data_IF_532310262177
#
_entry.id   IF_532310262177
#
_cell.length_a   1.000
_cell.length_b   1.000
_cell.length_c   1.000
_cell.angle_alpha   90.00
_cell.angle_beta   90.00
_cell.angle_gamma   90.00
#
_symmetry.space_group_name_H-M   'P 1'
#
loop_
_entity.id
_entity.type
_entity.pdbx_description
1 polymer ?
#
# COMPACT_ATOMS: atom_id res chain seq x y z
N UNK A 1 -10.89 -22.04 1.52
CA UNK A 1 -10.30 -22.05 -0.14
C UNK A 1 -10.98 -21.46 -1.15
N UNK A 2 -10.52 -20.32 -1.79
CA UNK A 2 -11.53 -19.84 -2.65
C UNK A 2 -11.40 -20.57 -3.99
N UNK A 3 -12.03 -20.80 -3.99
CA UNK A 3 -12.58 -21.79 -5.43
C UNK A 3 -13.97 -21.20 -6.59
N UNK A 4 -13.58 -21.31 -7.65
CA UNK A 4 -14.75 -21.20 -8.78
C UNK A 4 -14.52 -19.68 -9.59
N UNK A 5 -15.72 -19.44 -10.20
CA UNK A 5 -15.17 -18.64 -11.56
C UNK A 5 -15.21 -17.38 -10.82
N UNK A 6 -14.24 -16.43 -11.25
CA UNK A 6 -13.69 -14.97 -10.37
C UNK A 6 -14.73 -14.29 -11.09
N UNK A 7 -15.43 -13.73 -10.33
CA UNK A 7 -16.68 -12.43 -10.75
C UNK A 7 -15.80 -10.82 -10.65
N UNK A 8 -16.06 -10.48 -12.23
CA UNK A 8 -15.64 -8.87 -12.29
C UNK A 8 -16.62 -8.05 -12.82
N UNK A 9 -16.94 -6.93 -12.88
CA UNK A 9 -17.76 -5.92 -13.29
C UNK A 9 -17.17 -4.86 -13.93
N UNK A 10 -17.60 -4.51 -15.48
CA UNK A 10 -17.54 -3.74 -16.25
C UNK A 10 -18.18 -2.34 -15.22
N UNK A 11 -17.64 -1.45 -15.39
CA UNK A 11 -18.78 -0.07 -14.84
C UNK A 11 -18.29 1.12 -16.25
N UNK A 12 -19.63 1.36 -16.61
CA UNK A 12 -20.13 1.84 -18.13
C UNK A 12 -20.83 3.18 -17.27
N UNK A 13 -19.84 4.35 -17.24
CA UNK A 13 -20.45 5.46 -17.18
C UNK A 13 -21.39 5.99 -18.03
N UNK A 14 -22.16 6.86 -17.54
CA UNK A 14 -22.98 7.67 -18.42
C UNK A 14 -23.16 8.95 -18.00
N UNK A 15 -23.93 9.85 -18.56
CA UNK A 15 -23.11 11.48 -18.08
C UNK A 15 -23.97 11.34 -16.97
N UNK A 16 -25.37 10.84 -16.66
CA UNK A 16 -25.39 10.90 -14.40
C UNK A 16 -25.86 10.33 -13.94
N UNK A 17 -25.13 8.72 -14.69
CA UNK A 17 -25.61 7.56 -13.95
C UNK A 17 -24.12 6.31 -14.34
N UNK A 18 -24.12 5.20 -13.68
CA UNK A 18 -23.19 4.20 -14.22
C UNK A 18 -24.32 2.70 -14.31
N UNK A 19 -23.53 2.08 -15.11
CA UNK A 19 -24.29 0.57 -15.13
C UNK A 19 -23.60 -0.25 -14.69
N UNK A 20 -23.33 -1.28 -13.90
CA UNK A 20 -22.30 -2.28 -13.68
C UNK A 20 -22.82 -3.61 -14.08
N UNK A 21 -22.16 -4.82 -15.34
CA UNK A 21 -22.27 -5.48 -16.01
C UNK A 21 -21.57 -6.65 -15.48
N UNK A 22 -21.67 -7.68 -14.67
CA UNK A 22 -21.47 -8.68 -13.99
C UNK A 22 -20.51 -9.59 -15.74
N UNK A 23 -19.51 -10.20 -15.53
CA UNK A 23 -19.05 -10.86 -16.12
C UNK A 23 -17.90 -11.56 -15.07
N UNK A 24 -17.46 -12.71 -15.68
CA UNK A 24 -16.84 -13.81 -14.91
C UNK A 24 -15.24 -14.67 -15.71
N UNK A 25 -14.08 -14.17 -14.72
CA UNK A 25 -13.00 -14.86 -15.53
C UNK A 25 -12.83 -16.34 -15.74
N UNK A 26 -12.49 -17.06 -16.78
CA UNK A 26 -11.94 -18.13 -17.12
C UNK A 26 -11.14 -18.74 -15.97
N UNK A 27 -11.20 -19.47 -15.50
CA UNK A 27 -10.67 -20.17 -14.40
C UNK A 27 -10.74 -21.35 -14.59
N UNK A 28 -9.84 -21.92 -15.75
CA UNK A 28 -10.29 -23.76 -16.02
C UNK A 28 -9.14 -24.30 -15.25
N UNK A 29 -7.74 -23.52 -15.13
CA UNK A 29 -6.78 -23.90 -14.59
C UNK A 29 -7.00 -24.90 -12.89
N UNK A 30 -7.69 -24.10 -12.03
CA UNK A 30 -7.95 -24.67 -10.85
C UNK A 30 -7.03 -24.03 -9.60
N UNK A 31 -6.67 -23.38 -10.11
CA UNK A 31 -5.20 -22.69 -9.12
C UNK A 31 -6.21 -22.18 -7.37
N UNK A 32 -5.99 -22.82 -6.94
CA UNK A 32 -6.39 -22.19 -5.50
C UNK A 32 -5.41 -21.23 -4.61
N UNK A 33 -6.35 -20.35 -4.17
CA UNK A 33 -5.82 -19.05 -3.40
C UNK A 33 -5.32 -18.74 -2.37
N UNK A 34 -4.55 -18.63 -1.34
CA UNK A 34 -4.58 -18.00 0.06
C UNK A 34 -5.62 -16.66 0.31
N UNK A 35 -5.82 -16.23 -0.55
CA UNK A 35 -6.03 -14.68 -0.33
C UNK A 35 -6.69 -14.59 -1.57
N UNK A 36 -7.80 -13.45 -1.52
CA UNK A 36 -8.49 -12.79 -2.62
C UNK A 36 -7.66 -12.67 -3.84
N UNK A 37 -8.03 -13.04 -4.84
CA UNK A 37 -6.96 -12.66 -6.09
C UNK A 37 -7.07 -10.97 -6.30
N UNK A 38 -5.84 -10.04 -6.62
CA UNK A 38 -6.17 -8.62 -6.83
C UNK A 38 -5.87 -8.26 -8.29
N UNK A 39 -6.59 -7.90 -8.59
CA UNK A 39 -6.65 -6.71 -9.96
C UNK A 39 -5.39 -5.86 -10.17
N UNK A 40 -4.04 -6.39 -10.81
CA UNK A 40 -3.50 -5.72 -11.42
C UNK A 40 -3.56 -4.55 -12.09
N UNK A 41 -4.54 -4.85 -12.68
CA UNK A 41 -4.62 -3.71 -14.22
C UNK A 41 -5.71 -4.13 -14.49
N UNK A 42 -7.26 -3.27 -14.28
CA UNK A 42 -8.55 -3.38 -14.75
C UNK A 42 -9.01 -3.08 -16.07
N UNK A 43 -8.08 -2.50 -17.02
CA UNK A 43 -8.55 -2.40 -18.43
C UNK A 43 -7.53 -3.51 -18.90
N UNK A 44 -6.50 -3.93 -18.66
CA UNK A 44 -5.78 -5.29 -19.70
C UNK A 44 -6.03 -6.65 -18.55
N UNK A 45 -7.38 -6.59 -17.68
CA UNK A 45 -7.87 -7.56 -16.92
C UNK A 45 -6.56 -8.48 -16.56
N UNK A 46 -6.00 -8.23 -15.97
CA UNK A 46 -4.47 -8.46 -15.03
C UNK A 46 -4.97 -8.41 -13.86
N UNK A 47 -4.71 -10.52 -13.04
CA UNK A 47 -5.13 -10.59 -11.84
C UNK A 47 -4.17 -11.56 -11.25
N UNK A 48 -3.59 -11.11 -9.70
CA UNK A 48 -3.04 -11.62 -9.31
C UNK A 48 -3.45 -12.40 -8.27
N UNK A 49 -2.70 -14.30 -8.10
CA UNK A 49 -2.73 -14.58 -7.26
C UNK A 49 -2.31 -15.15 -6.50
N UNK A 50 -1.61 -15.32 -5.03
CA UNK A 50 -1.39 -16.32 -4.39
C UNK A 50 -1.48 -17.65 -4.13
N UNK A 51 -0.90 -18.41 -3.97
CA UNK A 51 -1.05 -20.04 -3.49
C UNK A 51 -0.72 -20.40 -2.18
N UNK A 52 -1.23 -21.43 -1.78
CA UNK A 52 -0.93 -21.97 -0.82
C UNK A 52 0.53 -22.53 -0.34
N UNK A 53 1.56 -22.48 -1.61
CA UNK A 53 2.72 -23.03 -1.64
C UNK A 53 3.82 -21.42 -1.99
N UNK A 54 3.15 -20.14 -1.81
CA UNK A 54 3.54 -19.33 -2.02
C UNK A 54 4.40 -18.79 -3.59
N UNK A 55 3.49 -19.69 -4.59
CA UNK A 55 3.55 -19.30 -6.04
C UNK A 55 2.34 -18.03 -6.16
N UNK A 56 3.42 -17.32 -7.32
CA UNK A 56 2.31 -16.50 -7.59
C UNK A 56 1.97 -16.80 -9.19
N UNK A 57 0.55 -16.48 -9.31
CA UNK A 57 0.49 -16.42 -10.95
C UNK A 57 -0.56 -14.98 -11.13
N UNK A 58 -0.20 -15.03 -12.54
CA UNK A 58 -1.05 -13.86 -13.14
C UNK A 58 -1.69 -14.35 -14.33
N UNK A 59 -3.12 -14.43 -14.52
CA UNK A 59 -4.02 -14.13 -15.17
C UNK A 59 -3.80 -12.67 -16.35
N UNK A 60 -3.47 -13.30 -17.60
CA UNK A 60 -3.41 -12.25 -18.47
C UNK A 60 -4.92 -12.18 -19.82
N UNK A 61 -5.58 -11.66 -20.11
CA UNK A 61 -7.27 -11.83 -20.88
C UNK A 61 -6.56 -11.61 -22.10
N UNK A 62 -5.57 -11.17 -22.80
CA UNK A 62 -4.95 -10.93 -23.95
C UNK A 62 -4.17 -12.85 -24.41
N UNK A 63 -3.94 -13.34 -23.58
CA UNK A 63 -3.70 -14.73 -23.36
C UNK A 63 -4.97 -15.88 -22.70
N UNK A 64 -5.85 -15.32 -22.33
CA UNK A 64 -6.70 -15.88 -21.71
C UNK A 64 -6.41 -17.07 -20.77
N UNK A 65 -4.83 -17.01 -20.22
CA UNK A 65 -4.35 -18.28 -19.18
C UNK A 65 -3.81 -17.66 -18.15
N UNK A 66 -3.89 -18.01 -17.09
CA UNK A 66 -2.47 -17.93 -15.76
C UNK A 66 -1.07 -18.62 -16.20
N UNK A 67 -0.33 -17.80 -15.43
CA UNK A 67 0.88 -17.73 -15.87
C UNK A 67 1.84 -17.77 -14.63
N UNK A 68 2.43 -18.73 -14.10
CA UNK A 68 3.30 -18.86 -13.10
C UNK A 68 4.20 -17.82 -13.20
N UNK A 69 4.97 -16.87 -12.29
CA UNK A 69 5.70 -16.01 -12.21
C UNK A 69 6.91 -16.40 -11.31
N UNK A 70 8.37 -15.85 -10.94
CA UNK A 70 8.91 -16.72 -10.94
C UNK A 70 9.69 -14.84 -9.96
N UNK A 71 10.55 -15.45 -8.36
CA UNK A 71 11.19 -14.42 -7.99
C UNK A 71 12.45 -14.22 -8.38
N UNK A 72 12.71 -12.93 -8.91
CA UNK A 72 14.11 -12.47 -9.58
C UNK A 72 15.20 -11.88 -8.70
N UNK A 73 16.37 -12.05 -8.49
CA UNK A 73 17.58 -11.66 -7.65
C UNK A 73 17.17 -11.58 -6.06
N UNK A 74 18.52 -11.02 -5.24
CA UNK A 74 18.09 -11.06 -4.19
C UNK A 74 16.95 -9.95 -3.77
N UNK A 75 16.44 -10.17 -3.28
CA UNK A 75 15.08 -9.36 -3.15
C UNK A 75 15.06 -9.39 -1.50
N UNK A 76 14.27 -8.16 -1.35
CA UNK A 76 14.11 -7.66 0.36
C UNK A 76 13.15 -7.87 0.75
N UNK A 77 12.95 -9.44 0.46
CA UNK A 77 11.41 -10.26 0.67
C UNK A 77 11.19 -11.16 0.55
N UNK A 78 11.68 -12.34 1.80
CA UNK A 78 11.38 -13.90 1.11
C UNK A 78 10.41 -13.79 1.69
N UNK A 79 9.61 -14.40 0.24
CA UNK A 79 8.12 -14.78 0.67
C UNK A 79 7.84 -15.95 1.30
N UNK A 80 9.38 -16.85 1.78
CA UNK A 80 9.01 -18.38 2.47
C UNK A 80 8.51 -18.26 3.99
N UNK A 81 8.87 -16.88 4.57
CA UNK A 81 8.83 -16.74 5.73
C UNK A 81 7.47 -15.88 6.38
N UNK A 82 6.95 -15.46 5.19
CA UNK A 82 5.61 -14.35 5.56
C UNK A 82 4.17 -15.29 6.02
N UNK A 83 4.22 -16.19 5.47
CA UNK A 83 2.55 -17.25 5.50
C UNK A 83 2.63 -18.09 6.69
N UNK A 84 3.17 -17.80 7.80
CA UNK A 84 2.62 -18.97 8.92
C UNK A 84 1.28 -17.29 8.92
N UNK A 85 0.12 -18.10 8.29
CA UNK A 85 -1.33 -17.64 9.05
C UNK A 85 -1.18 -18.23 10.61
N UNK A 86 -0.57 -17.58 11.06
CA UNK A 86 -0.79 -18.03 12.62
C UNK A 86 -2.44 -17.84 12.35
N UNK A 87 -3.14 -18.90 13.09
CA UNK A 87 -4.70 -18.67 13.57
C UNK A 87 -4.94 -17.18 14.14
N UNK A 88 -5.68 -16.79 13.66
CA UNK A 88 -6.53 -15.39 14.05
C UNK A 88 -6.54 -15.30 15.55
N UNK A 89 -5.38 -14.18 16.14
CA UNK A 89 -5.93 -13.97 16.98
C UNK A 89 -6.77 -12.53 16.87
N UNK A 90 -8.03 -12.30 17.54
CA UNK A 90 -9.02 -11.29 17.94
C UNK A 90 -8.13 -10.36 18.31
N UNK A 91 -8.38 -8.75 17.40
CA UNK A 91 -8.28 -7.62 18.36
C UNK A 91 -9.22 -7.65 19.24
N UNK A 92 -9.55 -7.93 20.07
CA UNK A 92 -10.64 -7.59 20.97
C UNK A 92 -10.22 -6.68 21.53
N UNK A 93 -11.15 -5.29 21.09
CA UNK A 93 -10.91 -3.94 21.92
C UNK A 93 -12.43 -3.84 22.86
N UNK A 94 -12.11 -3.72 24.22
CA UNK A 94 -13.12 -4.04 25.13
C UNK A 94 -14.33 -2.93 24.78
N UNK A 95 -14.32 -2.42 23.71
CA UNK A 95 -15.81 -1.81 23.39
C UNK A 95 -16.56 -1.68 21.99
N UNK A 96 -16.45 -3.60 21.82
CA UNK A 96 -17.14 -4.29 20.56
C UNK A 96 -17.82 -3.47 19.47
N UNK A 97 -17.01 -3.29 18.54
CA UNK A 97 -17.74 -3.72 17.32
C UNK A 97 -16.00 -3.94 15.67
N UNK A 98 -15.84 -4.95 15.62
CA UNK A 98 -16.35 -4.58 13.58
C UNK A 98 -16.00 -6.54 13.45
N UNK A 99 -16.59 -6.68 12.72
CA UNK A 99 -16.96 -8.62 12.21
C UNK A 99 -14.95 -8.49 11.36
N UNK A 100 -14.87 -10.17 11.99
CA UNK A 100 -13.47 -10.85 11.63
C UNK A 100 -13.05 -10.31 10.59
N UNK A 101 -11.89 -9.30 9.95
CA UNK A 101 -11.57 -8.47 9.12
C UNK A 101 -10.22 -9.51 9.30
N UNK A 102 -9.66 -10.84 8.45
CA UNK A 102 -8.49 -11.18 8.50
C UNK A 102 -7.44 -10.77 8.10
N UNK A 103 -6.74 -9.88 8.93
CA UNK A 103 -5.71 -9.20 8.92
C UNK A 103 -4.60 -9.52 9.12
N UNK A 104 -4.31 -10.17 7.44
CA UNK A 104 -2.73 -11.05 7.25
C UNK A 104 -1.59 -10.84 7.38
N UNK A 105 -0.58 -11.14 7.71
CA UNK A 105 0.58 -10.28 7.85
C UNK A 105 0.96 -9.60 6.29
N UNK A 106 0.45 -10.03 5.08
CA UNK A 106 1.15 -9.79 4.42
C UNK A 106 -0.24 -9.02 3.78
N UNK A 107 -0.61 -7.73 3.46
CA UNK A 107 -1.67 -7.16 2.87
C UNK A 107 -0.95 -6.41 1.09
N UNK A 108 -1.89 -6.73 0.19
CA UNK A 108 -1.50 -6.34 -1.00
C UNK A 108 -2.67 -5.43 -1.60
N UNK A 109 -2.09 -4.53 -2.16
CA UNK A 109 -2.67 -2.77 -2.54
C UNK A 109 -2.56 -3.05 -4.18
N UNK A 110 -3.46 -3.12 -5.17
CA UNK A 110 -2.52 -2.54 -6.55
C UNK A 110 -3.48 -1.63 -7.25
N UNK A 111 -3.11 -0.49 -7.49
CA UNK A 111 -3.29 0.50 -8.27
C UNK A 111 -2.55 0.66 -9.99
N UNK A 112 -3.61 0.54 -11.37
CA UNK A 112 -3.23 0.98 -12.02
C UNK A 112 -1.72 0.94 -12.81
N UNK A 113 -1.97 -0.60 -12.47
CA UNK A 113 -0.16 -1.61 -12.64
C UNK A 113 0.74 -1.36 -11.92
N UNK A 114 0.90 -0.61 -10.78
CA UNK A 114 1.50 -0.75 -9.79
C UNK A 114 1.02 -1.74 -7.90
N UNK A 115 1.77 -2.66 -7.93
CA UNK A 115 1.27 -3.76 -6.51
C UNK A 115 2.47 -3.17 -5.71
N UNK A 116 1.72 -2.66 -4.30
CA UNK A 116 2.35 -2.56 -3.31
C UNK A 116 1.94 -3.92 -1.92
N UNK A 117 2.83 -4.02 -1.93
CA UNK A 117 2.42 -5.25 -0.30
C UNK A 117 3.07 -4.32 0.99
N UNK A 118 2.48 -4.52 2.02
CA UNK A 118 2.09 -4.12 3.12
C UNK A 118 2.51 -5.46 3.72
N UNK A 119 3.84 -5.75 4.78
CA UNK A 119 4.35 -6.70 5.80
C UNK A 119 3.94 -6.17 7.10
N UNK A 120 3.26 -6.80 8.03
CA UNK A 120 2.75 -6.46 9.51
C UNK A 120 3.29 -7.11 10.35
N UNK A 121 5.10 -6.92 11.19
CA UNK A 121 5.84 -7.73 12.05
C UNK A 121 5.65 -7.23 13.31
N UNK A 122 4.25 -8.02 14.13
CA UNK A 122 4.22 -7.89 15.41
C UNK A 122 5.13 -7.84 16.59
N UNK A 123 6.17 -6.84 17.11
CA UNK A 123 6.95 -7.21 18.49
C UNK A 123 6.00 -6.78 19.69
N UNK A 124 6.86 -6.82 21.00
CA UNK A 124 6.27 -7.06 22.23
C UNK A 124 5.37 -5.18 22.50
N UNK A 125 5.44 -4.51 22.23
CA UNK A 125 5.31 -3.27 22.55
C UNK A 125 5.10 -2.38 21.16
N UNK A 126 5.31 -2.68 20.18
CA UNK A 126 5.33 -2.02 19.16
C UNK A 126 4.93 -3.41 17.62
N UNK A 127 4.43 -2.46 16.87
CA UNK A 127 4.12 -3.24 15.36
C UNK A 127 4.75 -2.60 14.27
N UNK A 128 5.81 -3.09 13.45
CA UNK A 128 6.28 -2.72 12.68
C UNK A 128 5.37 -3.28 10.94
N UNK A 129 5.31 -2.06 10.27
CA UNK A 129 5.04 -1.89 8.91
C UNK A 129 6.14 -1.88 8.18
N UNK A 130 6.39 -2.40 7.19
CA UNK A 130 7.45 -2.70 5.83
C UNK A 130 6.73 -2.79 4.71
N UNK A 131 6.82 -1.65 3.81
CA UNK A 131 5.92 -1.62 2.80
C UNK A 131 7.13 -2.00 1.22
N UNK A 132 7.04 -2.93 0.63
CA UNK A 132 7.63 -2.80 -0.91
C UNK A 132 6.35 -3.08 -2.27
N UNK A 133 7.10 -2.22 -2.94
CA UNK A 133 6.65 -2.17 -4.12
C UNK A 133 7.37 -3.51 -5.10
N UNK A 134 5.78 -4.35 -5.67
CA UNK A 134 6.39 -5.40 -6.49
C UNK A 134 6.15 -4.84 -7.92
N UNK A 135 7.23 -5.56 -8.24
CA UNK A 135 7.42 -4.97 -9.74
C UNK A 135 7.10 -6.39 -10.72
N UNK A 136 6.34 -6.24 -11.69
CA UNK A 136 6.00 -7.65 -12.55
C UNK A 136 6.90 -7.17 -14.07
N UNK A 137 7.68 -8.28 -14.53
CA UNK A 137 8.50 -8.42 -15.22
C UNK A 137 7.34 -9.56 -16.35
N UNK A 138 6.33 -8.62 -17.52
CA UNK A 138 5.28 -9.87 -18.17
C UNK A 138 6.69 -10.42 -18.93
N UNK A 139 7.37 -10.11 -19.53
CA UNK A 139 8.16 -11.15 -20.76
C UNK A 139 8.35 -12.36 -20.12
N UNK A 140 9.45 -11.87 -19.04
CA UNK A 140 10.17 -13.01 -18.35
C UNK A 140 9.14 -14.03 -17.42
N UNK A 141 8.12 -13.53 -17.06
CA UNK A 141 7.29 -14.01 -16.15
C UNK A 141 7.93 -13.78 -14.95
N UNK A 142 8.67 -12.70 -14.26
CA UNK A 142 9.16 -12.66 -13.21
C UNK A 142 8.88 -11.66 -12.27
N UNK A 143 9.11 -11.33 -10.95
CA UNK A 143 8.73 -10.51 -10.02
C UNK A 143 9.76 -10.17 -8.89
N UNK A 144 9.88 -9.11 -8.68
CA UNK A 144 10.60 -8.29 -7.70
C UNK A 144 9.97 -7.78 -6.77
N UNK A 145 10.79 -7.66 -5.26
CA UNK A 145 10.05 -6.79 -4.70
C UNK A 145 10.76 -5.59 -4.04
N UNK A 146 11.00 -4.29 -4.11
CA UNK A 146 11.87 -3.51 -4.16
C UNK A 146 11.01 -2.79 -2.50
N UNK A 147 11.80 -2.83 -1.02
CA UNK A 147 11.30 -2.25 -0.02
C UNK A 147 11.00 -0.59 -0.57
N UNK A 148 10.19 -0.31 0.17
CA UNK A 148 9.91 1.36 0.44
C UNK A 148 10.25 1.65 1.13
N UNK A 149 9.21 1.67 2.60
CA UNK A 149 9.38 1.92 3.60
C UNK A 149 9.34 1.38 4.92
N UNK A 150 9.51 1.79 6.01
CA UNK A 150 9.34 1.12 7.13
C UNK A 150 8.58 1.79 8.27
N UNK A 151 7.39 1.77 8.63
CA UNK A 151 6.98 2.63 9.91
C UNK A 151 6.94 1.44 10.79
N UNK A 152 7.09 2.22 12.60
CA UNK A 152 6.98 1.52 13.66
C UNK A 152 5.84 2.12 14.53
N UNK A 153 4.72 1.60 14.75
CA UNK A 153 3.21 1.99 15.44
C UNK A 153 3.30 1.18 17.03
N UNK A 154 3.11 2.07 18.11
CA UNK A 154 2.76 1.41 19.29
C UNK A 154 1.46 0.78 19.20
N UNK A 155 1.20 -0.39 19.58
CA UNK A 155 -0.16 -1.25 19.71
C UNK A 155 -1.11 -0.70 19.38
N UNK A 156 -1.42 0.11 20.38
CA UNK A 156 -2.61 0.67 21.15
C UNK A 156 -3.78 1.47 20.34
N UNK A 157 -2.99 2.16 18.90
CA UNK A 157 -4.01 2.95 18.33
C UNK A 157 -4.84 2.44 17.36
N UNK A 158 -5.88 2.77 17.47
CA UNK A 158 -6.79 2.33 15.40
C UNK A 158 -6.43 3.15 14.98
N UNK A 159 -6.06 3.22 13.75
CA UNK A 159 -5.71 3.47 12.87
C UNK A 159 -5.70 2.40 11.45
N UNK A 160 -6.06 3.10 10.02
CA UNK A 160 -5.70 2.58 8.94
C UNK A 160 -4.40 2.94 8.52
N UNK A 161 -4.09 2.16 7.51
CA UNK A 161 -3.08 2.60 6.36
C UNK A 161 -3.57 2.19 4.84
N UNK A 162 -3.13 2.97 4.61
CA UNK A 162 -3.53 3.34 2.97
C UNK A 162 -1.67 3.24 2.13
N UNK A 163 -1.31 2.72 1.57
CA UNK A 163 -0.11 2.79 0.50
C UNK A 163 -0.51 2.86 -1.18
N UNK A 164 0.32 3.77 -1.55
CA UNK A 164 0.56 4.13 -2.70
C UNK A 164 2.38 4.00 -2.81
N UNK A 165 3.02 4.16 -4.79
CA UNK A 165 3.49 3.86 -4.87
C UNK A 165 4.74 5.14 -4.07
N UNK A 166 4.04 6.31 -4.03
CA UNK A 166 5.09 7.36 -3.73
C UNK A 166 4.88 8.07 -2.09
N UNK A 167 3.42 7.72 -1.42
CA UNK A 167 2.93 7.60 -0.16
C UNK A 167 2.58 6.94 1.06
N UNK A 168 2.71 6.53 1.85
CA UNK A 168 2.07 5.79 2.93
C UNK A 168 1.08 7.29 3.51
N UNK A 169 -0.39 6.52 4.03
CA UNK A 169 -1.13 7.61 4.68
C UNK A 169 -1.70 6.56 5.76
N UNK A 170 -1.16 7.47 6.87
CA UNK A 170 -1.89 6.77 8.23
C UNK A 170 -3.11 7.04 9.02
N UNK A 171 -3.91 6.87 9.23
CA UNK A 171 -5.23 7.42 9.09
C UNK A 171 -6.05 6.83 10.65
N UNK A 172 -5.80 7.56 11.87
CA UNK A 172 -6.42 7.51 13.11
C UNK A 172 -7.89 7.99 13.15
N UNK A 173 -8.77 8.19 13.69
CA UNK A 173 -10.26 8.71 14.26
C UNK A 173 -10.21 10.18 13.63
N UNK A 174 -9.49 11.00 14.31
CA UNK A 174 -9.21 11.82 13.66
C UNK A 174 -7.66 12.76 13.33
N UNK A 175 -7.05 11.64 12.79
CA UNK A 175 -5.93 12.61 11.57
C UNK A 175 -5.29 11.66 11.14
N UNK A 176 -4.88 12.72 9.95
CA UNK A 176 -4.21 11.71 8.98
C UNK A 176 -3.17 12.30 8.87
N UNK A 177 -2.03 11.29 8.84
CA UNK A 177 -0.30 11.69 8.44
C UNK A 177 -0.30 10.91 7.17
N UNK A 178 0.66 11.43 6.11
CA UNK A 178 0.97 11.61 4.96
C UNK A 178 2.70 11.36 4.75
N UNK A 179 3.10 10.23 5.08
CA UNK A 179 4.52 10.19 4.50
C UNK A 179 5.17 9.58 3.26
N UNK A 180 6.12 10.26 2.97
CA UNK A 180 6.53 9.92 1.27
C UNK A 180 7.44 8.92 1.60
N UNK A 181 7.00 8.05 0.21
CA UNK A 181 7.78 6.72 0.15
C UNK A 181 9.45 6.89 -0.48
N UNK A 182 9.40 8.02 -1.63
CA UNK A 182 10.52 8.27 -2.06
C UNK A 182 11.11 9.39 -1.23
N UNK A 183 12.42 9.37 -1.28
CA UNK A 183 13.20 10.38 -0.57
C UNK A 183 12.68 11.52 -1.11
N UNK A 184 12.53 12.63 -0.56
CA UNK A 184 11.89 13.83 -1.15
C UNK A 184 12.86 14.47 -2.19
N UNK A 185 12.36 15.14 -2.97
CA UNK A 185 12.78 15.93 -3.73
C UNK A 185 13.78 17.09 -3.26
N UNK A 186 15.02 17.72 -3.53
CA UNK A 186 15.74 18.38 -2.63
C UNK A 186 14.93 20.36 -2.96
N UNK A 187 13.88 20.36 -3.52
CA UNK A 187 12.44 21.18 -3.50
C UNK A 187 11.71 20.77 -2.52
N UNK A 188 11.24 19.33 -2.08
CA UNK A 188 10.27 18.89 -1.06
C UNK A 188 10.92 19.03 0.12
N UNK A 189 12.34 19.22 0.34
CA UNK A 189 13.13 19.01 1.74
C UNK A 189 13.24 20.68 2.17
N UNK A 190 13.68 21.65 0.95
CA UNK A 190 13.33 23.31 1.07
C UNK A 190 12.43 23.24 1.50
N UNK A 191 11.46 23.24 0.58
CA UNK A 191 9.37 23.76 1.53
C UNK A 191 9.30 22.96 2.89
N UNK A 192 9.82 22.00 3.18
CA UNK A 192 9.45 21.44 4.37
C UNK A 192 10.11 21.83 5.41
N UNK A 193 11.72 22.29 4.84
CA UNK A 193 12.50 22.98 5.92
C UNK A 193 11.66 24.70 6.20
N UNK A 194 11.39 25.55 5.11
CA UNK A 194 10.11 26.32 5.49
C UNK A 194 9.45 26.74 5.87
N UNK A 195 8.45 25.50 5.87
CA UNK A 195 7.82 24.90 6.70
C UNK A 195 8.01 24.73 8.44
N UNK A 196 9.09 24.52 8.48
CA UNK A 196 9.35 24.18 10.02
C UNK A 196 10.04 25.44 10.57
N UNK A 197 10.50 26.35 9.92
CA UNK A 197 10.73 27.68 10.36
C UNK A 197 9.38 28.54 10.17
N UNK A 198 7.94 28.48 9.90
CA UNK A 198 7.07 29.19 9.72
C UNK A 198 6.08 28.11 10.89
N UNK A 199 6.22 26.94 10.75
CA UNK A 199 4.99 26.42 12.02
C UNK A 199 5.84 26.78 13.37
N UNK A 200 4.48 26.82 14.06
CA UNK A 200 4.96 26.72 15.65
C UNK A 200 4.95 25.75 16.00
N UNK A 201 5.48 25.46 17.21
CA UNK A 201 5.36 24.37 18.34
C UNK A 201 4.27 24.12 19.27
N UNK A 202 3.36 23.21 19.49
CA UNK A 202 2.60 23.47 20.24
C UNK A 202 3.25 22.46 21.51
N UNK A 203 2.85 22.44 22.83
CA UNK A 203 3.53 22.58 24.41
C UNK A 203 4.13 21.02 23.99
N UNK A 204 3.69 20.19 23.29
CA UNK A 204 3.89 18.80 22.75
C UNK A 204 5.36 18.53 21.78
N UNK A 205 5.66 19.50 21.35
CA UNK A 205 6.18 19.40 20.48
C UNK A 205 5.93 19.08 18.88
N UNK A 206 4.61 19.22 18.85
CA UNK A 206 4.45 18.84 17.33
C UNK A 206 4.21 20.17 16.55
N UNK A 207 4.13 20.27 15.39
CA UNK A 207 4.49 21.68 14.39
C UNK A 207 2.82 21.58 14.42
N UNK A 208 2.52 23.05 14.71
CA UNK A 208 0.90 23.49 14.82
C UNK A 208 1.10 24.86 13.77
N UNK A 209 0.28 24.65 13.01
CA UNK A 209 0.08 25.96 11.68
C UNK A 209 0.76 25.76 10.43
N UNK A 210 0.62 26.14 9.16
CA UNK A 210 1.58 26.00 7.91
C UNK A 210 1.88 27.29 7.58
N UNK A 211 2.53 27.17 6.26
CA UNK A 211 2.81 28.03 5.76
C UNK A 211 1.93 29.07 5.04
N UNK A 212 1.74 30.23 5.35
CA UNK A 212 0.74 31.25 4.67
C UNK A 212 1.53 32.05 3.22
N UNK A 213 0.79 32.39 2.17
CA UNK A 213 1.42 33.23 1.22
C UNK A 213 2.35 34.59 1.97
N UNK A 214 1.55 34.98 2.88
CA UNK A 214 2.08 36.33 3.41
C UNK A 214 3.55 35.81 3.96
N UNK A 215 3.55 34.78 5.06
CA UNK A 215 4.73 34.43 5.97
C UNK A 215 6.17 33.86 4.97
N UNK A 216 5.42 33.19 3.68
CA UNK A 216 6.57 32.89 2.68
C UNK A 216 7.38 34.27 1.81
N UNK A 217 6.06 35.17 1.65
CA UNK A 217 7.04 36.42 1.22
C UNK A 217 7.48 37.41 2.09
N UNK A 218 7.57 37.18 3.40
CA UNK A 218 8.36 37.94 4.39
C UNK A 218 9.59 36.98 4.60
N UNK A 219 9.55 35.55 4.48
CA UNK A 219 10.80 34.61 4.70
C UNK A 219 11.78 35.07 3.40
N UNK A 220 11.05 34.88 2.30
CA UNK A 220 11.96 35.27 0.60
C UNK A 220 12.60 36.86 0.49
N UNK A 221 12.01 37.73 1.43
CA UNK A 221 12.39 38.84 1.52
C UNK A 221 13.46 39.12 2.87
N UNK A 222 13.75 38.04 3.87
CA UNK A 222 14.56 38.43 4.89
C UNK A 222 16.13 37.93 4.33
N UNK A 223 16.16 37.72 3.43
CA UNK A 223 17.87 36.77 2.63
C UNK A 223 18.91 36.28 3.96
N UNK A 224 17.58 35.04 4.73
CA UNK A 224 18.46 34.02 5.70
C UNK A 224 18.76 32.80 4.90
N UNK A 225 18.89 33.01 3.85
CA UNK A 225 19.28 31.70 3.08
C UNK A 225 20.76 31.65 2.72
N UNK A 226 21.85 32.61 2.60
CA UNK A 226 23.10 32.59 2.58
C UNK A 226 23.70 31.61 3.38
N UNK A 227 23.38 30.90 4.41
CA UNK A 227 24.53 30.22 5.36
C UNK A 227 23.90 28.42 5.02
N UNK A 228 23.09 28.39 4.32
CA UNK A 228 22.58 27.02 4.76
C UNK A 228 22.91 26.05 3.31
N UNK A 229 23.84 25.95 2.42
CA UNK A 229 24.30 25.03 1.64
C UNK A 229 25.96 24.10 2.35
#
# INVERSE_FOLDING_TARGET
>A
MLAGRMPFWYMDLDEETFTLRRDYLKDNEGIKSVRFPVCLDGHNQRFLRITNAQEVFIYDKTRESWRSYHQQGDTALDMVNLLQVSALKESYGRNGRWAAAMESPLTLYADQGICMAKLTIPGPSTTTYQFFQILFNLENNSFTFRRKASVTIPKLTMFYISCSPNYVAIMDMSNIMIIPIQAPSLSEIAIWKIQQMAAKKTITGAHCTGLTIKNFHELMRDQKFGTLL
#
